data_IF_759981845735
#
_entry.id   IF_759981845735
#
_cell.length_a   1.000
_cell.length_b   1.000
_cell.length_c   1.000
_cell.angle_alpha   90.00
_cell.angle_beta   90.00
_cell.angle_gamma   90.00
#
_symmetry.space_group_name_H-M   'P 1'
#
loop_
_entity.id
_entity.type
_entity.pdbx_description
1 polymer ?
#
# COMPACT_ATOMS: atom_id res chain seq x y z
N UNK A 1 27.09 20.71 -29.29
CA UNK A 1 25.77 20.18 -28.72
C UNK A 1 26.69 19.27 -27.57
N UNK A 2 26.34 18.77 -26.48
CA UNK A 2 26.99 18.03 -26.11
C UNK A 2 26.03 17.09 -25.50
N UNK A 3 26.64 15.37 -25.24
CA UNK A 3 25.79 14.45 -25.75
C UNK A 3 25.38 14.50 -24.01
N UNK A 4 24.12 13.88 -23.74
CA UNK A 4 23.25 14.23 -22.09
C UNK A 4 24.31 12.55 -21.80
N UNK A 5 24.81 12.79 -20.37
CA UNK A 5 25.53 12.48 -19.93
C UNK A 5 27.67 12.48 -19.36
N UNK A 6 27.67 14.12 -20.22
CA UNK A 6 28.93 14.35 -20.45
C UNK A 6 28.91 15.35 -18.96
N UNK A 7 29.51 14.96 -17.38
CA UNK A 7 29.94 16.30 -16.95
C UNK A 7 30.96 16.45 -16.92
N UNK A 8 31.61 17.95 -16.73
CA UNK A 8 32.48 18.83 -17.71
C UNK A 8 33.31 19.18 -16.16
N UNK A 9 34.24 18.86 -15.82
CA UNK A 9 35.00 19.29 -13.99
C UNK A 9 36.22 20.15 -14.42
N UNK A 10 35.98 21.44 -14.27
CA UNK A 10 37.22 22.20 -14.13
C UNK A 10 38.57 22.59 -13.33
N UNK A 11 39.83 22.53 -13.24
CA UNK A 11 40.54 22.34 -12.85
C UNK A 11 41.63 22.62 -13.28
N UNK A 12 42.57 23.33 -12.94
CA UNK A 12 43.76 24.09 -13.31
C UNK A 12 44.94 23.04 -14.08
N UNK A 13 45.48 23.52 -15.09
CA UNK A 13 46.30 22.14 -15.84
C UNK A 13 47.58 21.67 -15.38
N UNK A 14 48.00 22.32 -14.33
CA UNK A 14 48.82 21.59 -13.29
C UNK A 14 48.25 20.46 -12.76
N UNK A 15 47.16 20.51 -11.68
CA UNK A 15 46.31 19.87 -11.00
C UNK A 15 45.59 18.80 -11.88
N UNK A 16 45.67 19.16 -13.03
CA UNK A 16 44.75 17.65 -14.54
C UNK A 16 46.12 16.83 -14.87
N UNK A 17 47.29 17.70 -14.73
CA UNK A 17 48.59 16.75 -15.40
C UNK A 17 48.86 16.00 -14.16
N UNK A 18 48.57 16.36 -12.54
CA UNK A 18 49.49 15.51 -11.82
C UNK A 18 47.87 14.50 -11.68
N UNK A 19 46.61 14.64 -11.78
CA UNK A 19 45.46 13.47 -11.38
C UNK A 19 45.50 12.50 -12.92
N UNK A 20 46.26 12.68 -13.82
CA UNK A 20 46.41 12.42 -14.99
C UNK A 20 47.44 10.88 -14.53
N UNK A 21 49.14 11.90 -14.02
CA UNK A 21 49.62 10.64 -13.47
C UNK A 21 49.26 9.88 -12.76
N UNK A 22 48.61 10.66 -11.52
CA UNK A 22 48.18 9.76 -10.41
C UNK A 22 47.36 8.56 -10.82
N UNK A 23 46.08 8.63 -11.67
CA UNK A 23 45.24 7.77 -12.02
C UNK A 23 45.95 6.42 -12.93
N UNK A 24 47.01 7.38 -13.86
CA UNK A 24 48.17 5.83 -14.41
C UNK A 24 48.94 5.14 -13.62
N UNK A 25 49.46 5.02 -12.70
CA UNK A 25 50.49 5.04 -11.50
C UNK A 25 49.69 3.98 -10.74
N UNK A 26 48.37 4.26 -10.50
CA UNK A 26 47.05 3.83 -9.44
C UNK A 26 46.38 1.86 -10.25
N UNK A 27 46.71 2.11 -12.00
CA UNK A 27 45.80 1.81 -12.55
C UNK A 27 44.83 2.19 -12.84
N UNK A 28 43.91 2.65 -12.35
CA UNK A 28 42.54 3.30 -12.58
C UNK A 28 42.38 4.29 -13.24
N UNK A 29 41.14 4.56 -13.94
CA UNK A 29 40.33 5.11 -15.05
C UNK A 29 39.92 6.60 -14.01
N UNK A 30 40.18 7.76 -15.03
CA UNK A 30 39.89 8.76 -14.45
C UNK A 30 38.44 8.73 -14.32
N UNK A 31 37.26 8.22 -14.91
CA UNK A 31 36.11 8.46 -14.65
C UNK A 31 35.82 7.58 -13.50
N UNK A 32 36.38 6.22 -13.05
CA UNK A 32 36.94 5.21 -12.07
C UNK A 32 36.81 6.35 -10.37
N UNK A 33 38.07 7.13 -10.87
CA UNK A 33 38.12 7.95 -9.54
C UNK A 33 37.31 9.04 -9.50
N UNK A 34 37.14 9.78 -10.70
CA UNK A 34 35.87 10.99 -10.20
C UNK A 34 34.40 10.64 -9.76
N UNK A 35 34.06 8.99 -10.13
CA UNK A 35 32.70 8.40 -9.40
C UNK A 35 32.77 8.26 -8.40
N UNK A 36 33.78 7.73 -8.16
CA UNK A 36 34.28 7.53 -6.29
C UNK A 36 34.15 8.95 -5.65
N UNK A 37 34.70 9.83 -6.30
CA UNK A 37 34.88 10.93 -5.73
C UNK A 37 33.30 11.77 -5.04
N UNK A 38 32.96 11.34 -5.99
CA UNK A 38 30.98 12.08 -6.31
C UNK A 38 30.54 11.36 -5.23
N UNK A 39 30.49 10.08 -5.37
CA UNK A 39 29.83 8.96 -3.91
C UNK A 39 30.31 9.55 -2.40
N UNK A 40 31.42 9.35 -2.71
CA UNK A 40 32.10 9.72 -1.07
C UNK A 40 31.83 11.16 -0.67
N UNK A 41 31.45 12.05 -1.89
CA UNK A 41 31.35 13.46 -1.61
C UNK A 41 29.91 13.70 -1.01
N UNK A 42 28.71 12.72 -2.27
CA UNK A 42 27.24 12.95 -1.22
C UNK A 42 27.48 12.00 -0.73
N UNK A 43 27.75 11.03 0.07
CA UNK A 43 27.65 10.31 1.36
C UNK A 43 28.03 11.10 2.46
N UNK A 44 29.17 11.70 2.22
CA UNK A 44 29.61 12.33 3.50
C UNK A 44 28.57 13.91 4.03
N UNK A 45 28.06 14.44 2.66
CA UNK A 45 27.41 15.74 2.94
C UNK A 45 25.95 14.53 3.81
N UNK A 46 25.33 14.19 2.86
CA UNK A 46 23.94 13.43 3.47
C UNK A 46 24.24 12.17 2.87
N UNK A 47 24.48 10.97 3.92
CA UNK A 47 24.08 9.44 3.86
C UNK A 47 22.52 9.10 3.50
N UNK A 48 21.49 9.97 4.20
CA UNK A 48 20.17 9.31 3.70
C UNK A 48 19.50 9.91 2.56
N UNK A 49 20.07 10.91 1.97
CA UNK A 49 19.34 11.30 0.83
C UNK A 49 20.24 10.75 -0.74
N UNK A 50 21.52 10.81 -0.30
CA UNK A 50 22.07 9.52 -1.01
C UNK A 50 21.75 8.40 -1.40
N UNK A 51 21.47 7.17 -0.15
CA UNK A 51 21.24 5.93 -0.05
C UNK A 51 19.61 6.22 -1.12
N UNK A 52 18.56 7.15 -0.68
CA UNK A 52 17.41 7.12 -1.31
C UNK A 52 17.58 7.48 -2.51
N UNK A 53 18.16 8.32 -2.99
CA UNK A 53 18.15 8.84 -4.61
C UNK A 53 19.23 7.41 -5.59
N UNK A 54 19.81 6.99 -5.04
CA UNK A 54 20.51 5.78 -5.49
C UNK A 54 19.69 4.59 -5.36
N UNK A 55 18.72 4.59 -4.87
CA UNK A 55 17.53 3.20 -4.61
C UNK A 55 16.50 3.44 -5.81
N UNK A 56 16.00 4.95 -6.10
CA UNK A 56 15.16 5.38 -6.55
C UNK A 56 16.06 5.19 -8.18
N UNK A 57 17.30 5.09 -8.49
CA UNK A 57 17.64 5.73 -10.07
C UNK A 57 18.76 4.39 -10.27
N UNK A 58 18.42 2.97 -9.57
CA UNK A 58 19.33 2.19 -9.98
C UNK A 58 18.17 0.74 -10.19
N UNK A 59 16.81 1.58 -10.34
CA UNK A 59 15.52 0.83 -9.92
C UNK A 59 15.73 -0.23 -9.06
N UNK A 60 16.13 -0.33 -8.10
CA UNK A 60 16.56 -1.13 -6.87
C UNK A 60 15.00 -1.26 -6.38
N UNK A 61 13.80 -0.15 -6.01
CA UNK A 61 12.73 -0.09 -5.81
C UNK A 61 11.77 -1.02 -6.73
N UNK A 62 11.95 -0.59 -8.01
CA UNK A 62 11.39 -1.62 -9.13
C UNK A 62 11.88 -2.53 -8.98
N UNK A 63 12.93 -3.30 -9.20
CA UNK A 63 13.14 -4.75 -8.74
C UNK A 63 13.15 -5.37 -7.53
N UNK A 64 13.15 -4.26 -6.11
CA UNK A 64 12.74 -5.11 -5.20
C UNK A 64 10.71 -5.32 -5.14
N UNK A 65 10.31 -4.33 -5.62
CA UNK A 65 8.70 -4.72 -6.18
C UNK A 65 8.41 -6.23 -6.92
N UNK A 66 9.41 -6.21 -8.24
CA UNK A 66 9.23 -7.39 -8.64
C UNK A 66 9.88 -8.57 -8.10
N UNK A 67 11.00 -8.64 -7.71
CA UNK A 67 11.54 -9.68 -6.75
C UNK A 67 10.24 -10.20 -5.58
N UNK A 68 10.05 -8.92 -4.81
CA UNK A 68 9.02 -9.10 -3.74
C UNK A 68 7.67 -9.91 -4.67
N UNK A 69 6.88 -9.60 -5.87
CA UNK A 69 5.61 -10.49 -7.00
C UNK A 69 6.45 -11.58 -7.46
N UNK A 70 7.85 -11.95 -7.34
CA UNK A 70 8.11 -13.21 -8.16
C UNK A 70 8.08 -14.06 -6.94
N UNK A 71 8.62 -13.49 -5.79
CA UNK A 71 8.54 -14.39 -4.49
C UNK A 71 7.60 -14.61 -3.86
N UNK A 72 6.33 -13.99 -3.82
CA UNK A 72 5.15 -13.52 -3.05
C UNK A 72 3.98 -14.51 -4.10
N UNK A 73 4.56 -15.05 -5.12
CA UNK A 73 3.87 -16.28 -6.45
C UNK A 73 3.76 -17.71 -5.35
N UNK A 74 4.30 -17.54 -4.14
CA UNK A 74 4.00 -18.64 -3.51
C UNK A 74 3.83 -18.23 -2.09
N UNK A 75 2.21 -17.74 -1.88
CA UNK A 75 1.10 -17.63 -0.86
C UNK A 75 1.08 -16.13 -0.31
N UNK A 76 0.33 -15.10 -1.29
CA UNK A 76 -0.19 -13.87 0.12
C UNK A 76 -1.85 -14.25 -0.41
N UNK A 77 -1.97 -14.59 0.45
CA UNK A 77 -3.34 -14.58 0.77
C UNK A 77 -3.53 -13.45 1.47
N UNK A 78 -3.77 -12.24 0.71
CA UNK A 78 -3.86 -10.65 1.44
C UNK A 78 -5.18 -10.73 2.05
N UNK A 79 -4.52 -10.56 3.69
CA UNK A 79 -5.18 -10.19 4.44
C UNK A 79 -5.68 -8.38 5.05
N UNK A 80 -6.79 -8.16 5.34
CA UNK A 80 -7.27 -6.85 5.66
C UNK A 80 -7.89 -6.96 7.11
N UNK A 81 -7.16 -6.35 8.23
CA UNK A 81 -7.10 -6.96 9.36
C UNK A 81 -8.37 -5.60 9.52
N UNK A 82 -9.63 -5.81 10.45
CA UNK A 82 -10.63 -5.21 10.69
C UNK A 82 -10.83 -5.29 12.28
N UNK A 83 -10.71 -4.20 12.80
CA UNK A 83 -11.06 -4.15 14.72
C UNK A 83 -11.91 -3.58 14.43
N UNK A 84 -13.07 -4.25 15.28
CA UNK A 84 -14.28 -4.20 15.46
C UNK A 84 -14.78 -3.28 16.72
N UNK A 85 -15.38 -2.00 16.75
CA UNK A 85 -15.65 -1.13 17.95
C UNK A 85 -16.99 -1.40 18.27
N UNK A 86 -17.67 -0.48 18.75
CA UNK A 86 -19.19 0.00 19.08
C UNK A 86 -19.79 0.51 17.71
N UNK A 87 -20.85 -0.33 17.20
CA UNK A 87 -21.44 0.91 16.03
C UNK A 87 -23.14 0.99 16.81
N UNK A 88 -23.97 1.70 15.76
CA UNK A 88 -25.55 1.91 16.15
C UNK A 88 -26.04 1.50 15.44
N UNK A 89 -27.31 1.11 15.10
CA UNK A 89 -27.90 1.12 14.25
C UNK A 89 -29.16 2.20 14.25
N UNK A 90 -30.22 2.12 13.37
CA UNK A 90 -30.77 3.19 12.88
C UNK A 90 -31.64 3.73 14.24
N UNK A 91 -32.47 2.80 14.90
CA UNK A 91 -32.70 3.54 16.55
C UNK A 91 -32.24 3.89 17.23
N UNK A 92 -30.86 3.79 17.12
CA UNK A 92 -29.58 4.20 18.32
C UNK A 92 -29.16 3.20 19.20
N UNK A 93 -29.76 1.71 18.77
CA UNK A 93 -29.64 0.69 19.60
C UNK A 93 -27.71 0.61 19.32
N UNK A 94 -27.32 0.43 20.66
CA UNK A 94 -25.83 -0.22 20.53
C UNK A 94 -25.63 -1.51 20.07
N UNK A 95 -24.79 -1.28 19.32
CA UNK A 95 -24.03 -2.59 18.82
C UNK A 95 -22.87 -2.88 19.10
N UNK A 96 -22.55 -4.27 19.50
CA UNK A 96 -21.18 -4.56 19.49
C UNK A 96 -20.36 -5.51 18.71
N UNK A 97 -19.30 -5.27 18.19
CA UNK A 97 -18.68 -6.31 17.36
C UNK A 97 -19.22 -7.84 17.19
N UNK A 98 -19.76 -8.30 17.81
CA UNK A 98 -20.37 -9.59 17.65
C UNK A 98 -21.47 -9.03 17.04
N UNK A 99 -22.67 -8.60 17.56
CA UNK A 99 -23.89 -8.11 17.27
C UNK A 99 -23.84 -7.61 15.37
N UNK A 100 -22.89 -6.67 15.38
CA UNK A 100 -22.54 -5.80 14.08
C UNK A 100 -22.34 -7.11 13.11
N UNK A 101 -21.56 -8.09 12.85
CA UNK A 101 -21.12 -9.21 12.46
C UNK A 101 -22.00 -10.40 12.00
N UNK A 102 -23.01 -10.37 13.42
CA UNK A 102 -24.17 -11.10 13.27
C UNK A 102 -25.22 -10.76 12.08
N UNK A 103 -25.62 -9.05 12.17
CA UNK A 103 -26.33 -8.40 11.11
C UNK A 103 -25.86 -8.83 9.95
N UNK A 104 -24.51 -8.66 9.57
CA UNK A 104 -24.16 -8.86 8.49
C UNK A 104 -23.82 -10.33 7.92
N UNK A 105 -24.14 -11.07 8.41
CA UNK A 105 -24.02 -12.52 8.47
C UNK A 105 -25.22 -12.81 8.30
N UNK A 106 -26.19 -12.41 8.85
CA UNK A 106 -27.81 -12.99 8.79
C UNK A 106 -28.05 -12.17 7.02
N UNK A 107 -27.66 -10.70 6.97
CA UNK A 107 -28.17 -9.70 5.18
C UNK A 107 -27.60 -11.30 4.41
N UNK A 108 -26.50 -11.71 4.60
CA UNK A 108 -25.33 -12.49 3.84
C UNK A 108 -26.34 -13.79 3.40
N UNK A 109 -26.77 -14.22 4.09
CA UNK A 109 -28.22 -15.32 4.17
C UNK A 109 -29.00 -14.90 3.64
N UNK A 110 -29.88 -14.46 4.05
CA UNK A 110 -31.40 -13.69 3.71
C UNK A 110 -31.20 -13.10 2.55
N UNK A 111 -30.25 -11.99 1.82
CA UNK A 111 -30.85 -11.30 1.22
C UNK A 111 -31.23 -11.33 0.15
N UNK A 112 -30.69 -13.01 -0.53
CA UNK A 112 -30.62 -13.56 -1.75
C UNK A 112 -29.57 -13.30 -2.88
N UNK A 113 -28.49 -12.32 -2.30
CA UNK A 113 -27.27 -12.19 -3.13
C UNK A 113 -26.17 -12.87 -3.19
N UNK A 114 -25.98 -13.27 -2.14
CA UNK A 114 -24.92 -14.76 -1.22
C UNK A 114 -23.75 -13.32 -0.91
N UNK A 115 -23.76 -12.66 -1.33
CA UNK A 115 -22.91 -11.25 -0.64
C UNK A 115 -23.61 -9.99 0.29
N UNK A 116 -22.62 -9.38 1.04
CA UNK A 116 -23.09 -7.88 1.64
C UNK A 116 -21.71 -7.16 2.14
N UNK A 117 -22.38 -5.46 1.80
CA UNK A 117 -21.46 -4.75 1.73
C UNK A 117 -21.42 -4.22 3.26
N UNK A 118 -19.97 -4.09 3.67
CA UNK A 118 -19.16 -4.05 5.09
C UNK A 118 -18.82 -2.59 4.47
N UNK A 119 -19.26 -1.59 5.71
CA UNK A 119 -19.34 -0.42 5.43
C UNK A 119 -18.25 0.03 6.32
N UNK A 120 -17.35 0.88 6.72
CA UNK A 120 -16.78 1.47 8.03
C UNK A 120 -16.05 2.90 7.54
N UNK A 121 -15.80 3.87 8.21
CA UNK A 121 -15.44 5.07 8.28
C UNK A 121 -14.01 5.09 9.42
N UNK A 122 -13.50 3.80 9.14
CA UNK A 122 -11.91 3.99 10.17
C UNK A 122 -10.74 4.80 9.97
N UNK A 123 -10.90 5.08 8.56
CA UNK A 123 -9.48 6.28 7.87
C UNK A 123 -10.45 7.28 7.51
N UNK A 124 -9.82 8.32 7.83
CA UNK A 124 -10.25 9.80 7.89
C UNK A 124 -10.09 9.77 6.09
N UNK A 125 -9.49 9.57 5.21
CA UNK A 125 -9.18 10.39 3.90
C UNK A 125 -9.72 9.08 3.03
N UNK A 126 -10.29 7.55 3.89
CA UNK A 126 -10.53 6.24 2.97
C UNK A 126 -8.87 5.56 2.80
N UNK A 127 -8.89 4.46 2.42
CA UNK A 127 -7.63 3.55 1.94
C UNK A 127 -7.03 4.54 0.37
N UNK A 128 -5.94 4.31 0.35
CA UNK A 128 -5.05 4.78 -0.25
C UNK A 128 -5.34 4.11 -2.31
N UNK A 129 -5.42 4.62 -3.23
CA UNK A 129 -5.66 4.67 -4.31
C UNK A 129 -5.12 3.06 -4.82
N UNK A 130 -3.62 3.17 -4.92
CA UNK A 130 -2.41 2.01 -5.33
C UNK A 130 -3.25 1.29 -4.32
N UNK A 131 -2.96 0.94 -3.04
CA UNK A 131 -3.83 -0.34 -2.38
C UNK A 131 -5.31 -0.44 -2.60
N UNK A 132 -6.29 -0.19 -3.19
CA UNK A 132 -7.63 -0.51 -3.54
C UNK A 132 -7.42 -1.30 -4.86
N UNK A 133 -6.54 -0.71 -6.11
CA UNK A 133 -6.19 -1.03 -6.95
C UNK A 133 -5.28 -2.56 -6.82
N UNK A 134 -4.63 -2.58 -5.75
CA UNK A 134 -3.97 -4.03 -5.95
C UNK A 134 -5.02 -4.99 -5.12
N UNK A 135 -5.65 -4.75 -4.06
CA UNK A 135 -6.50 -5.66 -3.69
C UNK A 135 -7.84 -6.16 -5.02
N UNK A 136 -8.29 -4.83 -5.50
CA UNK A 136 -8.98 -5.28 -6.68
C UNK A 136 -8.28 -5.91 -7.93
N UNK A 137 -7.29 -5.82 -7.66
CA UNK A 137 -6.67 -6.49 -9.10
C UNK A 137 -6.27 -7.98 -8.68
N UNK A 138 -5.63 -8.59 -7.01
CA UNK A 138 -6.00 -9.91 -6.78
C UNK A 138 -7.24 -10.17 -6.82
N UNK A 139 -8.59 -9.61 -6.48
CA UNK A 139 -9.81 -10.33 -6.75
C UNK A 139 -10.11 -10.92 -7.76
N UNK A 140 -9.77 -9.95 -9.23
CA UNK A 140 -10.23 -10.18 -10.63
C UNK A 140 -9.64 -11.00 -10.93
N UNK A 141 -7.64 -11.58 -10.46
CA UNK A 141 -6.69 -12.42 -10.83
C UNK A 141 -7.36 -13.39 -10.61
N UNK A 142 -8.14 -14.01 -9.44
CA UNK A 142 -8.94 -15.07 -9.11
C UNK A 142 -8.38 -15.47 -7.59
N UNK A 143 -7.58 -14.41 -7.46
CA UNK A 143 -6.76 -14.90 -6.12
C UNK A 143 -7.79 -14.41 -4.92
N UNK A 144 -7.36 -15.20 -3.13
CA UNK A 144 -8.29 -14.55 -2.39
C UNK A 144 -7.50 -13.92 -1.70
N UNK A 145 -8.95 -12.52 -1.56
CA UNK A 145 -8.33 -11.57 -0.42
C UNK A 145 -9.27 -11.58 1.06
N UNK A 146 -8.52 -12.00 1.84
CA UNK A 146 -9.52 -12.21 3.16
C UNK A 146 -9.45 -10.96 3.93
N UNK A 147 -10.89 -10.43 4.81
CA UNK A 147 -10.59 -9.57 5.85
C UNK A 147 -10.86 -10.16 6.91
N UNK A 148 -10.00 -9.96 7.71
CA UNK A 148 -10.35 -10.39 9.31
C UNK A 148 -10.89 -9.46 10.26
N UNK A 149 -12.01 -9.84 11.31
CA UNK A 149 -12.84 -8.99 12.00
C UNK A 149 -12.29 -9.48 13.51
N UNK A 150 -11.80 -8.49 13.94
CA UNK A 150 -11.32 -8.97 15.92
C UNK A 150 -12.03 -7.62 16.28
N UNK A 151 -12.67 -8.55 17.22
CA UNK A 151 -13.44 -8.39 18.66
C UNK A 151 -13.01 -7.82 20.31
N UNK A 152 -13.27 -7.39 20.64
CA UNK A 152 -12.68 -7.13 22.09
C UNK A 152 -12.68 -6.13 22.60
N UNK A 153 -13.12 -5.78 24.20
CA UNK A 153 -12.49 -4.70 25.11
C UNK A 153 -11.84 -5.05 25.71
N UNK A 154 -10.74 -5.02 25.37
CA UNK A 154 -8.89 -5.05 25.85
C UNK A 154 -8.20 -6.28 25.44
N UNK A 155 -8.75 -7.76 24.87
CA UNK A 155 -7.39 -8.51 23.94
C UNK A 155 -8.37 -8.38 22.83
N UNK A 156 -7.36 -8.66 21.55
CA UNK A 156 -8.55 -8.06 20.11
C UNK A 156 -8.32 -9.55 19.81
N UNK A 157 -9.42 -10.18 20.25
CA UNK A 157 -9.48 -11.70 19.16
C UNK A 157 -10.40 -11.76 17.88
N UNK A 158 -9.17 -12.52 17.06
CA UNK A 158 -9.43 -12.36 15.49
C UNK A 158 -10.96 -13.48 15.52
N UNK A 159 -12.32 -13.27 15.65
CA UNK A 159 -12.93 -13.72 15.99
C UNK A 159 -13.89 -14.40 14.70
N UNK A 160 -13.67 -13.08 13.74
CA UNK A 160 -14.76 -13.74 12.08
C UNK A 160 -13.61 -13.59 11.33
N UNK A 161 -13.70 -14.30 9.93
CA UNK A 161 -13.33 -13.91 8.59
C UNK A 161 -14.62 -13.71 7.51
N UNK A 162 -13.61 -13.23 6.11
CA UNK A 162 -15.10 -12.81 4.94
C UNK A 162 -13.67 -13.27 3.59
N UNK A 163 -14.27 -13.51 2.29
CA UNK A 163 -13.68 -13.47 1.42
C UNK A 163 -13.91 -11.96 1.05
N UNK A 164 -12.96 -10.78 0.75
CA UNK A 164 -13.49 -10.21 -0.10
C UNK A 164 -13.57 -10.20 -1.99
N UNK A 165 -15.04 -9.68 -2.19
CA UNK A 165 -15.20 -9.73 -3.71
C UNK A 165 -14.80 -8.05 -4.76
N UNK A 166 -14.55 -7.08 -3.87
CA UNK A 166 -14.42 -6.00 -4.21
C UNK A 166 -14.47 -4.66 -2.93
N UNK A 167 -13.92 -3.88 -3.13
CA UNK A 167 -13.38 -2.65 -2.63
C UNK A 167 -13.58 -1.33 -2.75
N UNK A 168 -14.49 -0.61 -2.79
CA UNK A 168 -14.47 1.26 -2.94
C UNK A 168 -14.27 1.79 -1.99
N UNK A 169 -13.34 2.82 -2.07
CA UNK A 169 -13.14 4.12 -0.99
C UNK A 169 -12.71 5.12 -1.77
N UNK A 170 -13.22 6.18 -1.04
CA UNK A 170 -12.97 7.35 -1.26
C UNK A 170 -12.73 8.49 -0.31
N UNK A 171 -12.62 9.74 -0.16
CA UNK A 171 -12.14 10.87 0.93
C UNK A 171 -13.65 11.29 1.08
N UNK A 172 -14.43 10.98 0.30
CA UNK A 172 -16.22 11.51 0.87
C UNK A 172 -17.02 10.12 1.16
N UNK A 173 -17.55 10.48 1.76
CA UNK A 173 -18.53 8.74 2.47
C UNK A 173 -19.76 9.14 0.79
N UNK A 174 -19.72 7.79 0.36
CA UNK A 174 -20.47 7.36 -0.74
C UNK A 174 -21.94 6.55 0.05
N UNK A 175 -22.82 5.84 -0.75
CA UNK A 175 -23.55 5.03 -0.45
C UNK A 175 -23.25 3.98 -0.84
N UNK A 176 -23.46 2.81 -0.34
CA UNK A 176 -23.15 1.67 -0.60
C UNK A 176 -23.15 1.48 -2.24
N UNK A 177 -22.17 0.77 -2.51
CA UNK A 177 -22.08 0.73 -4.06
C UNK A 177 -22.95 -0.45 -4.78
N UNK A 178 -23.54 -1.59 -4.13
CA UNK A 178 -23.84 -2.55 -4.22
C UNK A 178 -25.43 -2.59 -4.55
N UNK A 179 -26.21 -3.88 -5.13
CA UNK A 179 -27.72 -3.77 -5.05
C UNK A 179 -28.65 -3.33 -3.61
N UNK A 180 -29.46 -2.88 -3.96
CA UNK A 180 -30.84 -2.78 -2.73
C UNK A 180 -30.84 -3.76 -1.64
N UNK A 181 -30.62 -3.97 -0.36
CA UNK A 181 -30.13 -4.80 0.56
C UNK A 181 -29.14 -5.78 0.47
N UNK A 182 -28.29 -4.83 -0.19
CA UNK A 182 -26.69 -5.76 0.14
C UNK A 182 -26.16 -4.96 1.86
N UNK A 183 -26.69 -4.35 2.42
CA UNK A 183 -26.32 -4.03 3.43
C UNK A 183 -27.41 -4.57 4.82
N UNK A 184 -26.98 -4.88 5.91
CA UNK A 184 -28.03 -4.85 6.71
C UNK A 184 -29.00 -4.14 6.94
N UNK A 185 -30.22 -3.92 7.49
CA UNK A 185 -31.49 -3.29 7.79
C UNK A 185 -31.14 -2.20 9.06
N UNK A 186 -30.45 -2.84 9.93
CA UNK A 186 -29.60 -2.45 11.08
C UNK A 186 -28.95 -0.70 10.66
N UNK A 187 -28.77 -0.45 9.44
CA UNK A 187 -27.35 0.44 9.07
C UNK A 187 -28.48 1.46 8.13
N UNK A 188 -29.37 0.95 8.05
CA UNK A 188 -30.46 1.95 6.73
C UNK A 188 -29.77 1.50 5.29
N UNK A 189 -31.20 1.70 4.30
CA UNK A 189 -31.19 2.34 3.06
C UNK A 189 -29.89 3.25 2.87
N UNK A 190 -29.73 4.18 3.67
CA UNK A 190 -29.12 5.83 3.12
C UNK A 190 -27.69 5.46 3.69
N UNK A 191 -27.40 4.68 4.10
CA UNK A 191 -26.19 4.42 4.65
C UNK A 191 -24.85 4.59 3.91
N UNK A 192 -24.03 5.65 4.23
CA UNK A 192 -22.75 6.33 3.70
C UNK A 192 -22.12 6.25 4.64
N UNK A 193 -20.68 5.62 3.82
CA UNK A 193 -19.15 5.56 4.18
C UNK A 193 -18.16 5.68 3.64
N UNK A 194 -16.92 5.87 3.94
CA UNK A 194 -15.65 6.15 3.26
C UNK A 194 -14.90 5.10 2.61
N UNK A 195 -15.21 3.67 2.90
CA UNK A 195 -14.98 2.73 2.92
C UNK A 195 -16.08 1.66 2.75
N UNK A 196 -16.10 1.11 1.13
CA UNK A 196 -16.94 0.09 1.22
C UNK A 196 -16.14 -1.61 1.18
N UNK A 197 -16.45 -2.60 1.34
CA UNK A 197 -15.93 -4.27 0.94
C UNK A 197 -17.29 -5.19 0.84
N UNK A 198 -16.97 -5.53 -0.42
CA UNK A 198 -18.21 -6.43 -0.60
C UNK A 198 -17.68 -7.66 -0.43
#
# INVERSE_FOLDING_TARGET
MGRPSHMSIYADERTQQIFDEFTKVKGITKSTALTEMLEIYMLSQDKKLYIELKKKYHGVEVEKKALIQRTDIRANNDYIFMKLGTSYDVDNNLLDGYDTIKAYIRNCNENGLGHSWFSTDSLYYGMAKDKIEDYNSLVTSGETVKILFAVGEGVNEIAYSANVLGIVSGRDRVRCPGEVGSVPNEFGYDEKAKIWKN
#
